data_IF_755925862678
#
_entry.id   IF_755925862678
#
_cell.length_a   1.000
_cell.length_b   1.000
_cell.length_c   1.000
_cell.angle_alpha   90.00
_cell.angle_beta   90.00
_cell.angle_gamma   90.00
#
_symmetry.space_group_name_H-M   'P 1'
#
loop_
_entity.id
_entity.type
_entity.pdbx_description
1 polymer ?
#
# COMPACT_ATOMS: atom_id res chain seq x y z
N UNK A 1 1.80 35.73 -7.44
CA UNK A 1 1.71 34.46 -7.03
C UNK A 1 0.22 33.76 -7.44
N UNK A 2 0.18 32.58 -6.88
CA UNK A 2 -1.42 31.81 -7.09
C UNK A 2 -2.22 31.87 -5.88
N UNK A 3 -1.50 32.09 -4.71
CA UNK A 3 -1.98 32.37 -3.41
C UNK A 3 -3.03 33.08 -3.29
N UNK A 4 -4.41 32.98 -3.15
CA UNK A 4 -5.53 33.71 -2.64
C UNK A 4 -5.54 33.82 -0.53
N UNK A 5 -5.73 35.24 -0.42
CA UNK A 5 -6.04 35.92 0.93
C UNK A 5 -7.24 35.52 1.30
N UNK A 6 -7.62 34.72 2.57
CA UNK A 6 -9.17 34.78 2.97
C UNK A 6 -9.24 35.27 4.39
N UNK A 7 -10.52 35.44 4.80
CA UNK A 7 -10.56 36.09 6.17
C UNK A 7 -10.76 34.25 7.04
N UNK A 8 -9.55 34.37 8.20
CA UNK A 8 -9.50 32.96 8.77
C UNK A 8 -10.61 32.80 9.44
N UNK A 9 -11.31 31.47 9.11
CA UNK A 9 -12.15 30.86 10.10
C UNK A 9 -12.09 30.05 11.30
N UNK A 10 -10.55 30.34 11.25
CA UNK A 10 -9.74 30.07 13.27
C UNK A 10 -9.54 31.00 13.91
N UNK A 11 -9.63 32.75 13.54
CA UNK A 11 -9.33 33.76 14.41
C UNK A 11 -10.00 34.76 13.71
N UNK A 12 -10.31 35.63 14.90
CA UNK A 12 -10.87 36.83 14.72
C UNK A 12 -9.81 37.91 13.99
N UNK A 13 -9.31 38.34 12.85
CA UNK A 13 -8.40 39.61 12.56
C UNK A 13 -9.27 40.30 11.68
N UNK A 14 -7.96 41.53 11.73
CA UNK A 14 -8.95 42.49 11.18
C UNK A 14 -7.98 43.10 9.42
N UNK A 15 -7.72 41.36 8.84
CA UNK A 15 -7.00 41.17 7.86
C UNK A 15 -7.14 40.14 7.43
N UNK A 16 -7.27 39.27 6.14
CA UNK A 16 -7.50 37.97 5.71
C UNK A 16 -5.87 37.32 5.97
N UNK A 17 -6.16 36.47 6.52
CA UNK A 17 -4.87 35.52 7.23
C UNK A 17 -4.77 33.60 7.00
N UNK A 18 -6.36 33.87 6.04
CA UNK A 18 -5.64 32.35 5.58
C UNK A 18 -5.44 32.83 4.03
N UNK A 19 -4.62 31.90 3.48
CA UNK A 19 -3.81 31.78 2.09
C UNK A 19 -4.26 30.34 2.01
N UNK A 20 -4.74 30.08 0.28
CA UNK A 20 -5.38 29.24 -0.11
C UNK A 20 -4.25 28.97 -1.62
N UNK A 21 -3.34 28.60 -2.38
CA UNK A 21 -2.59 28.23 -3.74
C UNK A 21 -4.23 27.88 -4.17
N UNK A 22 -4.09 28.02 -5.10
CA UNK A 22 -5.43 27.75 -5.97
C UNK A 22 -4.70 27.56 -7.78
N UNK A 23 -3.42 27.52 -7.82
CA UNK A 23 -2.69 27.29 -9.09
C UNK A 23 -3.20 25.45 -9.15
N UNK A 24 -3.87 25.43 -10.14
CA UNK A 24 -4.75 24.36 -11.08
C UNK A 24 -2.99 23.39 -11.26
N UNK A 25 -2.58 22.71 -10.49
CA UNK A 25 -1.48 21.53 -10.80
C UNK A 25 -2.17 19.97 -10.84
N UNK A 26 -1.60 19.58 -11.54
CA UNK A 26 -1.84 18.15 -12.37
C UNK A 26 -2.36 17.48 -11.11
N UNK A 27 -2.09 17.73 -9.53
CA UNK A 27 -2.67 16.97 -8.92
C UNK A 27 -3.75 17.62 -7.96
N UNK A 28 -4.13 18.62 -8.41
CA UNK A 28 -5.21 19.22 -7.99
C UNK A 28 -5.11 19.75 -5.67
N UNK A 29 -4.05 19.69 -5.71
CA UNK A 29 -3.41 19.85 -4.30
C UNK A 29 -3.53 21.54 -3.77
N UNK A 30 -4.50 21.87 -3.48
CA UNK A 30 -4.58 23.03 -3.24
C UNK A 30 -4.49 23.49 -1.37
N UNK A 31 -2.65 23.52 -1.02
CA UNK A 31 -2.27 23.82 -0.19
C UNK A 31 -2.76 25.01 0.66
N UNK A 32 -3.30 24.91 1.84
CA UNK A 32 -3.02 26.37 2.57
C UNK A 32 -3.07 26.24 3.61
N UNK A 33 -2.54 27.80 4.13
CA UNK A 33 -2.08 28.03 5.41
C UNK A 33 -2.83 29.49 6.31
N UNK A 34 -2.84 29.49 7.95
CA UNK A 34 -3.63 30.07 8.40
C UNK A 34 -2.32 31.36 9.22
N UNK A 35 -1.86 32.16 8.45
CA UNK A 35 -0.57 33.09 9.07
C UNK A 35 -0.95 33.36 10.40
N UNK A 36 -1.58 33.31 11.52
CA UNK A 36 -1.94 33.97 12.99
C UNK A 36 -2.25 32.47 13.38
N UNK A 37 -2.91 31.58 13.23
CA UNK A 37 -3.04 30.23 13.99
C UNK A 37 -2.25 29.43 13.75
N UNK A 38 -1.41 29.30 13.38
CA UNK A 38 -0.43 28.50 11.77
C UNK A 38 -1.41 26.82 11.70
N UNK A 39 -2.12 26.73 11.27
CA UNK A 39 -3.31 25.67 10.73
C UNK A 39 -3.20 25.94 9.48
N UNK A 40 -2.14 24.31 8.87
CA UNK A 40 -1.80 24.33 7.76
C UNK A 40 -2.53 23.07 7.56
N UNK A 41 -2.95 22.84 6.04
CA UNK A 41 -3.06 21.44 5.21
C UNK A 41 -2.62 21.50 3.63
N UNK A 42 -2.29 20.60 3.49
CA UNK A 42 -1.90 20.10 1.92
C UNK A 42 -2.70 19.86 0.96
N UNK A 43 -4.43 20.36 1.61
CA UNK A 43 -5.39 20.23 0.59
C UNK A 43 -6.39 20.78 0.99
N UNK A 44 -7.31 21.41 -0.01
CA UNK A 44 -8.29 22.05 0.24
C UNK A 44 -9.38 21.32 1.04
N UNK A 45 -9.43 19.83 0.89
CA UNK A 45 -10.23 18.78 1.34
C UNK A 45 -9.53 18.85 2.65
N UNK A 46 -8.69 18.70 3.24
CA UNK A 46 -8.27 19.08 4.61
C UNK A 46 -8.50 20.26 5.43
N UNK A 47 -8.86 21.32 4.72
CA UNK A 47 -9.44 22.65 5.17
C UNK A 47 -10.82 22.13 5.48
N UNK A 48 -11.62 21.49 4.60
CA UNK A 48 -13.19 21.10 4.46
C UNK A 48 -13.66 20.46 5.98
N UNK A 49 -12.69 19.33 5.56
CA UNK A 49 -12.50 18.15 7.37
C UNK A 49 -12.83 19.19 8.51
N UNK A 50 -12.04 20.53 8.68
CA UNK A 50 -11.02 21.11 10.02
C UNK A 50 -12.42 21.91 9.95
N UNK A 51 -13.41 22.11 8.94
CA UNK A 51 -13.71 23.13 9.17
C UNK A 51 -15.42 22.05 9.43
N UNK A 52 -15.89 21.08 9.25
CA UNK A 52 -16.33 19.98 9.30
C UNK A 52 -17.77 20.48 8.44
N UNK A 53 -16.96 21.08 7.07
CA UNK A 53 -18.20 22.07 5.58
C UNK A 53 -19.47 21.14 5.83
N UNK A 54 -20.59 21.37 5.53
CA UNK A 54 -21.90 20.66 5.21
C UNK A 54 -21.28 19.43 4.38
N UNK A 55 -22.64 18.22 3.62
CA UNK A 55 -22.50 17.70 2.73
C UNK A 55 -22.66 18.31 1.41
N UNK A 56 -23.37 19.11 1.15
CA UNK A 56 -23.62 20.29 0.14
C UNK A 56 -22.54 20.44 -1.02
N UNK A 57 -21.50 21.23 0.32
CA UNK A 57 -20.40 21.73 0.09
C UNK A 57 -19.34 20.72 -0.10
N UNK A 58 -19.37 19.59 0.02
CA UNK A 58 -18.53 18.31 -0.62
C UNK A 58 -18.72 18.35 -1.75
N UNK A 59 -20.50 18.26 -2.01
CA UNK A 59 -20.94 17.45 -3.61
C UNK A 59 -20.71 18.61 -4.29
N UNK A 60 -21.13 19.85 -3.79
CA UNK A 60 -20.56 21.00 -5.06
C UNK A 60 -19.42 21.16 -5.06
N UNK A 61 -18.22 20.88 -4.54
CA UNK A 61 -16.75 20.65 -4.46
C UNK A 61 -16.37 19.65 -5.16
N UNK A 62 -17.00 18.13 -5.29
CA UNK A 62 -17.00 17.09 -6.10
C UNK A 62 -17.25 17.06 -7.78
N UNK A 63 -18.19 18.08 -7.79
CA UNK A 63 -19.33 18.43 -9.08
C UNK A 63 -18.22 19.47 -9.86
N UNK A 64 -17.57 20.16 -9.24
CA UNK A 64 -16.69 21.46 -9.79
C UNK A 64 -15.15 20.41 -10.24
N UNK A 65 -14.68 19.95 -8.99
CA UNK A 65 -13.63 19.19 -9.60
C UNK A 65 -14.38 17.70 -9.34
N UNK A 66 -14.38 17.39 -10.57
CA UNK A 66 -14.48 15.83 -10.95
C UNK A 66 -13.13 15.50 -10.98
N UNK A 67 -12.82 14.70 -9.91
CA UNK A 67 -11.92 14.17 -9.80
C UNK A 67 -12.26 13.31 -11.10
N UNK A 68 -11.79 13.11 -12.31
CA UNK A 68 -11.39 12.18 -12.91
C UNK A 68 -10.90 11.48 -11.95
N UNK A 69 -11.03 10.39 -11.25
CA UNK A 69 -10.42 8.97 -10.63
C UNK A 69 -9.96 8.74 -12.16
N UNK A 70 -9.15 9.28 -12.57
CA UNK A 70 -8.14 8.41 -13.08
C UNK A 70 -7.88 7.35 -12.13
N UNK A 71 -8.94 6.39 -12.51
CA UNK A 71 -8.15 4.80 -12.44
C UNK A 71 -7.42 5.28 -13.93
N UNK A 72 -5.74 5.14 -13.68
CA UNK A 72 -5.36 4.82 -14.65
C UNK A 72 -5.32 3.61 -15.00
N UNK A 73 -6.41 3.84 -15.84
CA UNK A 73 -6.03 3.02 -16.83
C UNK A 73 -4.93 3.74 -17.49
N UNK A 74 -3.61 3.89 -17.15
CA UNK A 74 -2.22 3.45 -18.19
C UNK A 74 -2.55 2.81 -18.64
N UNK A 75 -3.64 2.85 -19.73
CA UNK A 75 -2.96 2.26 -20.91
C UNK A 75 -1.84 2.69 -21.84
N UNK A 76 -1.02 2.82 -20.62
CA UNK A 76 0.47 2.83 -20.91
C UNK A 76 1.03 1.58 -20.63
N UNK A 77 0.95 0.44 -22.12
CA UNK A 77 1.20 -0.22 -22.44
C UNK A 77 2.82 -0.43 -21.75
N UNK A 78 3.19 -0.35 -20.72
CA UNK A 78 3.90 -0.62 -19.84
C UNK A 78 3.46 -2.16 -19.74
N UNK A 79 4.74 -2.91 -20.71
CA UNK A 79 4.24 -4.20 -20.67
C UNK A 79 4.40 -4.43 -19.14
N UNK A 80 3.73 -5.31 -18.71
CA UNK A 80 2.89 -5.54 -17.41
C UNK A 80 4.55 -6.98 -17.36
N UNK A 81 5.21 -6.47 -16.75
CA UNK A 81 6.54 -7.11 -16.17
C UNK A 81 5.72 -8.07 -15.63
N UNK A 82 5.94 -9.34 -15.69
CA UNK A 82 5.33 -10.48 -15.46
C UNK A 82 6.36 -11.07 -14.27
N UNK A 83 5.08 -10.98 -13.52
CA UNK A 83 5.64 -11.45 -12.29
C UNK A 83 6.24 -12.63 -12.07
N UNK A 84 7.31 -13.41 -11.62
CA UNK A 84 8.48 -14.01 -11.55
C UNK A 84 8.95 -14.42 -9.98
N UNK A 85 8.50 -15.55 -9.82
CA UNK A 85 9.27 -15.65 -8.46
C UNK A 85 11.15 -15.43 -8.58
N UNK A 86 11.81 -14.90 -7.45
CA UNK A 86 12.83 -14.99 -7.51
C UNK A 86 13.80 -16.32 -8.22
N UNK A 87 14.61 -16.74 -8.76
CA UNK A 87 15.62 -17.82 -9.44
C UNK A 87 16.35 -18.24 -8.01
N UNK A 88 16.32 -17.93 -7.72
CA UNK A 88 17.08 -18.43 -6.36
C UNK A 88 15.67 -19.07 -5.55
N UNK A 89 14.83 -19.06 -5.59
CA UNK A 89 13.32 -19.41 -4.86
C UNK A 89 13.74 -20.62 -4.74
N UNK A 90 13.95 -21.26 -3.38
CA UNK A 90 13.49 -22.80 -3.01
C UNK A 90 12.53 -22.74 -2.12
N UNK A 91 11.37 -23.94 -2.37
CA UNK A 91 10.17 -24.28 -1.45
C UNK A 91 10.81 -24.56 -0.56
N UNK A 92 9.92 -24.02 0.78
CA UNK A 92 10.31 -24.61 2.29
C UNK A 92 9.58 -25.98 2.40
N UNK A 93 8.64 -26.47 1.24
CA UNK A 93 8.10 -27.99 1.83
C UNK A 93 9.20 -28.97 1.21
N UNK A 94 10.30 -28.45 0.28
CA UNK A 94 10.79 -29.34 -0.06
C UNK A 94 11.88 -29.66 1.14
N UNK A 95 12.04 -31.37 1.55
CA UNK A 95 13.45 -31.35 2.59
C UNK A 95 14.86 -30.92 2.19
N UNK A 96 15.26 -30.43 3.21
CA UNK A 96 16.97 -29.76 3.02
C UNK A 96 17.45 -29.62 4.11
N UNK A 97 19.01 -30.09 4.38
CA UNK A 97 19.65 -30.39 5.19
C UNK A 97 20.31 -28.77 5.79
N UNK A 98 19.65 -27.90 4.72
CA UNK A 98 20.38 -26.49 4.88
C UNK A 98 20.12 -26.06 6.68
N UNK A 99 21.12 -25.51 6.73
CA UNK A 99 21.11 -24.71 8.08
C UNK A 99 20.24 -23.33 8.10
N UNK A 100 20.09 -22.59 6.81
CA UNK A 100 19.58 -21.56 6.53
C UNK A 100 18.12 -21.88 6.19
N UNK A 101 17.80 -22.79 5.75
CA UNK A 101 16.14 -23.36 5.66
C UNK A 101 15.57 -23.78 7.24
N UNK A 102 16.77 -24.29 8.45
CA UNK A 102 16.17 -24.06 9.43
C UNK A 102 16.01 -23.20 9.66
N UNK A 103 16.38 -22.06 9.88
CA UNK A 103 16.20 -20.59 10.68
C UNK A 103 14.95 -20.58 9.70
N UNK A 104 14.59 -20.50 8.56
CA UNK A 104 13.77 -19.50 7.92
C UNK A 104 12.31 -20.52 8.26
N UNK A 105 12.25 -21.72 8.82
CA UNK A 105 11.06 -22.08 9.66
C UNK A 105 11.12 -22.23 10.81
N UNK A 106 12.01 -22.01 11.76
CA UNK A 106 12.29 -21.26 13.18
C UNK A 106 11.44 -20.16 13.29
N UNK A 107 11.62 -19.20 12.29
CA UNK A 107 11.05 -17.99 12.19
C UNK A 107 9.88 -17.75 11.80
N UNK A 108 9.14 -18.50 11.19
CA UNK A 108 8.12 -18.72 10.82
C UNK A 108 6.74 -19.28 11.87
N UNK A 109 7.66 -20.45 12.40
CA UNK A 109 6.98 -21.14 13.66
C UNK A 109 6.80 -20.06 14.89
N UNK A 110 7.73 -19.45 14.98
CA UNK A 110 7.53 -18.32 16.00
C UNK A 110 6.34 -17.42 15.69
N UNK A 111 6.28 -17.03 14.35
CA UNK A 111 4.63 -16.44 13.69
C UNK A 111 3.75 -17.38 13.94
N UNK A 112 3.79 -18.36 14.40
CA UNK A 112 2.64 -19.34 14.25
C UNK A 112 2.43 -19.84 12.69
N UNK A 113 3.14 -19.73 11.98
CA UNK A 113 2.82 -20.69 10.38
C UNK A 113 3.28 -21.61 10.99
N UNK A 114 1.96 -23.11 10.36
CA UNK A 114 2.34 -24.15 10.19
C UNK A 114 2.51 -24.54 9.24
N UNK A 115 3.02 -25.83 8.87
CA UNK A 115 3.81 -26.79 7.87
C UNK A 115 2.42 -26.45 6.90
N UNK A 116 1.16 -26.70 7.31
CA UNK A 116 0.86 -26.89 6.25
C UNK A 116 -0.09 -25.43 5.58
N UNK A 117 0.25 -24.04 6.09
CA UNK A 117 0.00 -22.73 5.63
C UNK A 117 1.34 -22.88 4.51
N UNK A 118 3.27 -23.15 5.33
CA UNK A 118 3.88 -23.61 4.35
C UNK A 118 3.50 -23.93 3.19
N UNK A 119 2.47 -24.92 2.83
CA UNK A 119 2.30 -25.72 1.44
C UNK A 119 1.13 -24.58 0.87
N UNK A 120 0.10 -24.46 1.64
CA UNK A 120 -0.97 -23.92 1.36
C UNK A 120 -0.51 -22.51 0.40
N UNK A 121 0.40 -22.07 0.98
CA UNK A 121 0.65 -20.88 0.48
C UNK A 121 1.87 -20.85 -0.19
N UNK A 122 2.26 -21.47 -1.02
CA UNK A 122 3.84 -22.26 -1.08
C UNK A 122 5.04 -20.92 -1.20
N UNK A 123 4.88 -21.45 0.14
CA UNK A 123 6.16 -20.22 0.67
C UNK A 123 7.15 -20.77 0.48
N UNK A 124 8.49 -19.92 0.60
CA UNK A 124 10.14 -20.41 -0.11
C UNK A 124 10.81 -19.54 0.56
N UNK A 125 12.16 -19.87 0.48
CA UNK A 125 13.41 -19.03 1.23
C UNK A 125 14.30 -18.49 0.20
N UNK A 126 15.06 -17.86 0.10
CA UNK A 126 16.09 -17.41 -1.04
C UNK A 126 17.47 -17.51 -0.13
N UNK A 127 18.69 -18.31 -0.44
CA UNK A 127 19.90 -18.46 0.55
C UNK A 127 20.94 -17.92 -0.39
N UNK A 128 20.62 -16.89 -1.33
CA UNK A 128 21.83 -16.28 -2.22
C UNK A 128 20.86 -15.37 -3.19
N UNK A 129 21.94 -14.30 -3.82
CA UNK A 129 21.17 -13.14 -4.55
C UNK A 129 20.47 -11.98 -3.89
N UNK A 130 19.48 -11.69 -4.44
CA UNK A 130 18.82 -10.27 -3.99
C UNK A 130 17.83 -10.06 -2.84
N UNK A 131 17.52 -11.28 -3.12
CA UNK A 131 16.42 -12.08 -1.89
C UNK A 131 16.66 -12.87 -0.70
N UNK A 132 18.45 -12.77 -0.89
CA UNK A 132 19.08 -13.56 0.28
C UNK A 132 18.56 -13.65 1.96
N UNK A 133 18.44 -14.99 2.49
CA UNK A 133 17.70 -14.51 3.89
C UNK A 133 16.43 -14.15 3.92
N UNK A 134 15.27 -14.49 3.23
CA UNK A 134 14.13 -13.73 2.59
C UNK A 134 12.86 -14.92 2.55
N UNK A 135 12.48 -14.83 3.55
CA UNK A 135 10.98 -15.77 3.61
C UNK A 135 10.42 -15.12 2.21
N UNK A 136 9.77 -16.35 0.77
CA UNK A 136 9.16 -15.99 -0.08
C UNK A 136 7.63 -16.09 -0.20
N UNK A 137 6.68 -15.12 0.01
CA UNK A 137 5.23 -15.51 0.13
C UNK A 137 4.58 -15.20 -1.22
N UNK A 138 4.39 -16.28 -2.33
CA UNK A 138 3.71 -15.90 -3.44
C UNK A 138 2.37 -15.26 -3.02
N UNK A 139 1.38 -14.69 -4.11
CA UNK A 139 0.60 -14.28 -4.03
C UNK A 139 -0.28 -14.78 -5.94
N UNK A 140 -1.50 -15.25 -5.72
CA UNK A 140 -1.53 -15.56 -6.71
C UNK A 140 -3.29 -14.90 -7.17
N UNK A 141 -3.58 -14.60 -8.72
CA UNK A 141 -4.84 -14.12 -8.67
C UNK A 141 -5.58 -15.56 -9.35
N UNK A 142 -6.72 -15.10 -9.34
CA UNK A 142 -8.49 -15.71 -8.83
C UNK A 142 -7.86 -17.14 -10.29
N UNK A 143 -7.47 -16.91 -11.37
CA UNK A 143 -6.85 -18.07 -12.20
C UNK A 143 -5.32 -18.95 -11.94
N UNK A 144 -4.79 -18.34 -10.59
CA UNK A 144 -3.69 -19.13 -10.08
C UNK A 144 -2.46 -18.50 -10.94
N UNK A 145 -2.56 -17.54 -11.48
CA UNK A 145 -1.29 -16.87 -11.77
C UNK A 145 -0.79 -16.08 -11.04
N UNK A 146 0.61 -16.25 -10.69
CA UNK A 146 1.29 -15.25 -10.01
C UNK A 146 1.44 -14.01 -10.35
N UNK A 147 0.69 -13.31 -9.23
CA UNK A 147 0.34 -11.84 -9.41
C UNK A 147 1.12 -10.52 -8.49
N UNK A 148 1.87 -11.32 -7.73
CA UNK A 148 2.66 -10.69 -6.52
C UNK A 148 3.16 -11.93 -5.97
N UNK A 149 4.37 -10.96 -4.89
CA UNK A 149 5.07 -12.08 -3.82
C UNK A 149 5.54 -10.96 -3.24
N UNK A 150 5.62 -11.50 -1.16
CA UNK A 150 6.28 -10.41 -0.71
C UNK A 150 8.14 -11.21 0.11
N UNK A 151 8.74 -10.33 -0.25
CA UNK A 151 10.16 -10.79 0.27
C UNK A 151 10.14 -10.56 2.06
N UNK A 152 10.43 -11.51 3.17
CA UNK A 152 10.47 -11.00 4.34
C UNK A 152 11.76 -11.31 4.63
N UNK A 153 12.60 -10.54 5.51
CA UNK A 153 13.90 -10.82 6.06
C UNK A 153 13.81 -11.90 7.16
N UNK A 154 14.15 -13.06 7.89
CA UNK A 154 14.24 -14.02 9.17
C UNK A 154 15.01 -13.63 9.76
N UNK A 155 15.97 -13.25 9.39
CA UNK A 155 17.47 -12.34 10.23
C UNK A 155 16.68 -10.67 10.26
N UNK A 156 17.47 -10.11 11.69
CA UNK A 156 16.92 -9.12 12.25
C UNK A 156 18.09 -8.19 11.03
N UNK A 157 17.58 -7.43 10.39
CA UNK A 157 18.08 -5.97 9.68
C UNK A 157 17.18 -5.09 9.41
N UNK A 158 18.02 -3.97 9.11
CA UNK A 158 17.53 -2.72 9.00
C UNK A 158 16.25 -3.01 7.50
N UNK A 159 16.43 -3.16 6.67
CA UNK A 159 15.68 -3.62 5.44
C UNK A 159 15.05 -4.59 5.73
N UNK A 160 13.76 -4.77 6.41
CA UNK A 160 12.88 -6.19 6.61
C UNK A 160 12.23 -6.77 5.78
N UNK A 161 12.28 -5.88 4.76
CA UNK A 161 11.15 -6.27 3.30
C UNK A 161 11.75 -5.99 1.92
N UNK A 162 11.56 -6.68 0.92
CA UNK A 162 12.11 -6.37 -0.58
C UNK A 162 11.00 -7.50 -0.84
N UNK A 163 10.06 -6.40 -1.97
CA UNK A 163 9.30 -6.89 -2.89
C UNK A 163 9.60 -6.64 -4.68
N UNK A 164 8.81 -7.43 -5.34
CA UNK A 164 9.10 -7.20 -6.54
C UNK A 164 8.80 -5.86 -7.29
N UNK A 165 9.40 -5.09 -8.34
CA UNK A 165 9.51 -4.29 -8.51
C UNK A 165 8.87 -4.15 -9.73
N UNK A 166 7.19 -4.03 -9.47
CA UNK A 166 5.96 -4.54 -10.23
C UNK A 166 4.76 -3.64 -9.52
N UNK A 167 3.71 -3.07 -10.38
CA UNK A 167 2.61 -2.72 -9.37
C UNK A 167 2.18 -3.48 -8.33
N UNK A 168 1.82 -2.70 -7.30
CA UNK A 168 0.96 -2.99 -6.00
C UNK A 168 -0.47 -3.40 -6.18
N UNK A 169 -1.29 -2.71 -7.22
CA UNK A 169 -2.28 -2.75 -7.96
C UNK A 169 -3.02 -3.94 -7.87
N UNK A 170 -2.46 -4.74 -6.78
CA UNK A 170 -3.75 -6.47 -6.69
C UNK A 170 -3.63 -6.83 -5.50
N UNK A 171 -5.23 -7.91 -5.75
CA UNK A 171 -5.58 -8.49 -4.16
C UNK A 171 -4.58 -9.39 -4.15
N UNK A 172 -4.29 -9.72 -2.90
CA UNK A 172 -3.02 -10.47 -2.11
C UNK A 172 -4.02 -11.55 -2.12
N UNK A 173 -3.59 -12.75 -1.97
CA UNK A 173 -3.89 -14.53 -2.18
C UNK A 173 -5.89 -14.54 -2.98
N UNK A 174 -5.57 -13.80 -4.16
CA UNK A 174 -6.78 -14.13 -4.39
C UNK A 174 -7.81 -15.25 -4.60
N UNK A 175 -6.84 -15.70 -5.11
CA UNK A 175 -6.85 -17.55 -5.28
C UNK A 175 -8.01 -17.89 -4.22
N UNK A 176 -7.59 -17.74 -2.97
CA UNK A 176 -8.31 -18.16 -1.96
C UNK A 176 -9.44 -17.64 -1.15
N UNK A 177 -10.01 -16.28 -1.90
CA UNK A 177 -11.22 -15.46 -1.56
C UNK A 177 -12.03 -16.46 -2.11
N UNK A 178 -13.12 -16.68 -1.32
CA UNK A 178 -14.27 -17.00 -1.56
C UNK A 178 -15.35 -15.31 -1.58
N UNK A 179 -15.71 -14.76 -2.65
CA UNK A 179 -16.30 -13.83 -2.67
C UNK A 179 -17.67 -13.66 -2.51
N UNK A 180 -18.59 -14.76 -1.69
CA UNK A 180 -19.75 -14.93 -1.28
C UNK A 180 -19.92 -14.89 0.19
N UNK A 181 -18.40 -14.77 0.69
CA UNK A 181 -18.52 -14.78 2.46
C UNK A 181 -17.94 -13.48 3.03
N UNK A 182 -18.21 -12.65 3.57
CA UNK A 182 -17.47 -11.75 4.57
C UNK A 182 -16.19 -11.59 4.68
N UNK A 183 -15.30 -10.70 4.41
CA UNK A 183 -14.01 -10.83 3.65
C UNK A 183 -13.42 -9.99 4.80
N UNK A 184 -12.18 -10.35 5.85
CA UNK A 184 -11.33 -9.90 6.27
C UNK A 184 -9.86 -9.05 5.49
N UNK A 185 -10.04 -7.95 5.19
CA UNK A 185 -8.78 -7.12 5.22
C UNK A 185 -7.63 -7.14 6.28
N UNK A 186 -6.52 -7.20 5.74
CA UNK A 186 -5.10 -7.26 6.52
C UNK A 186 -4.12 -6.40 5.92
N UNK A 187 -3.42 -5.83 6.60
CA UNK A 187 -2.32 -4.87 6.29
C UNK A 187 -1.19 -5.76 5.70
N UNK A 188 -1.05 -6.59 6.32
CA UNK A 188 -0.11 -7.45 6.55
C UNK A 188 0.12 -9.11 5.59
N UNK A 189 1.05 -9.68 5.01
CA UNK A 189 0.69 -10.43 4.26
C UNK A 189 0.36 -11.79 5.45
N UNK A 190 1.49 -11.87 6.53
CA UNK A 190 1.62 -12.69 7.82
C UNK A 190 0.02 -12.73 8.55
N UNK A 191 -0.82 -11.40 8.73
CA UNK A 191 -1.66 -10.98 9.04
C UNK A 191 -2.76 -11.42 8.48
N UNK A 192 -2.66 -11.45 7.35
CA UNK A 192 -3.87 -12.12 6.41
C UNK A 192 -3.61 -14.05 6.33
N UNK A 193 -2.88 -14.50 6.75
CA UNK A 193 -2.13 -16.07 7.30
C UNK A 193 -2.61 -16.22 8.43
N UNK A 194 -2.87 -15.36 9.63
CA UNK A 194 -3.37 -15.72 10.89
C UNK A 194 -4.82 -15.88 11.03
N UNK A 195 -5.69 -14.99 10.17
CA UNK A 195 -6.78 -14.91 10.42
C UNK A 195 -8.15 -16.59 9.50
#
# INVERSE_FOLDING_TARGET
>A
GDNYAFWSPFVNHHKPKLEINIKLNSNADNPWHCWISDEKGKSIRSLFRKLKVSKEIWDEHNSIFKRKYRYKSDSITKESKIVQLPTEYIPLWKPSTSVIRKHALSYLNRRGVSSAEILKYQMGYCEEGIYKHKIIVPSYDENGMLNYFVGRSFYDTTFKHKNPDVSKDVVGFEMFINWDLPIVICEGVFDAIAV
#
